data_IF_693585513791
#
_entry.id   IF_693585513791
#
_cell.length_a   1.000
_cell.length_b   1.000
_cell.length_c   1.000
_cell.angle_alpha   90.00
_cell.angle_beta   90.00
_cell.angle_gamma   90.00
#
_symmetry.space_group_name_H-M   'P 1'
#
loop_
_entity.id
_entity.type
_entity.pdbx_description
1 polymer ?
#
# COMPACT_ATOMS: atom_id res chain seq x y z
N UNK A 1 -6.71 -1.98 9.80
CA UNK A 1 -7.43 -3.06 8.41
C UNK A 1 -7.59 -4.15 9.07
N UNK A 2 -8.73 -4.57 8.30
CA UNK A 2 -8.94 -6.12 8.48
C UNK A 2 -8.54 -6.77 7.58
N UNK A 3 -8.53 -8.31 7.60
CA UNK A 3 -7.94 -8.82 6.60
C UNK A 3 -6.64 -9.99 6.87
N UNK A 4 -6.40 -10.83 6.33
CA UNK A 4 -4.93 -11.56 6.68
C UNK A 4 -4.20 -11.63 5.96
N UNK A 5 -2.98 -11.43 5.97
CA UNK A 5 -1.20 -11.24 5.33
C UNK A 5 -1.75 -12.98 4.47
N UNK A 6 -1.86 -12.76 3.39
CA UNK A 6 -1.64 -13.74 2.06
C UNK A 6 -0.18 -13.90 1.93
N UNK A 7 0.84 -13.14 2.16
CA UNK A 7 2.36 -13.14 2.16
C UNK A 7 3.16 -12.11 2.81
N UNK A 8 4.07 -12.65 3.34
CA UNK A 8 5.22 -12.12 4.19
C UNK A 8 5.75 -11.15 3.27
N UNK A 9 7.23 -10.66 4.02
CA UNK A 9 8.05 -9.66 3.45
C UNK A 9 8.66 -10.69 2.62
N UNK A 10 9.04 -10.31 1.46
CA UNK A 10 10.21 -10.86 0.85
C UNK A 10 11.70 -10.52 1.33
N UNK A 11 11.91 -11.77 1.10
CA UNK A 11 13.50 -11.97 1.56
C UNK A 11 14.95 -11.47 0.40
N UNK A 12 16.02 -10.96 1.03
CA UNK A 12 16.89 -10.66 0.35
C UNK A 12 17.38 -12.23 -0.68
N UNK A 13 17.64 -11.74 -2.01
CA UNK A 13 17.53 -12.73 -3.05
C UNK A 13 16.85 -13.50 -3.22
N UNK A 14 15.61 -13.59 -3.11
CA UNK A 14 13.96 -14.34 -2.94
C UNK A 14 13.82 -13.54 -4.56
N UNK A 15 13.64 -14.41 -5.49
CA UNK A 15 12.87 -13.82 -7.05
C UNK A 15 12.02 -13.04 -7.22
N UNK A 16 10.93 -13.05 -5.82
CA UNK A 16 9.81 -12.06 -5.49
C UNK A 16 9.98 -10.80 -5.16
N UNK A 17 11.45 -10.84 -5.17
CA UNK A 17 11.68 -9.36 -4.54
C UNK A 17 11.37 -8.28 -4.81
N UNK A 18 11.31 -8.37 -6.43
CA UNK A 18 10.42 -6.98 -7.27
C UNK A 18 9.43 -6.68 -6.84
N UNK A 19 8.48 -7.27 -5.85
CA UNK A 19 6.94 -7.06 -4.81
C UNK A 19 7.19 -6.90 -3.80
N UNK A 20 8.08 -6.02 -3.18
CA UNK A 20 8.22 -5.97 -1.34
C UNK A 20 6.89 -5.38 -1.18
N UNK A 21 6.53 -5.58 0.43
CA UNK A 21 5.36 -5.57 0.95
C UNK A 21 5.24 -6.75 1.02
N UNK A 22 3.61 -6.21 1.82
CA UNK A 22 2.88 -8.05 2.18
C UNK A 22 1.43 -7.44 1.08
N UNK A 23 1.22 -8.80 0.94
CA UNK A 23 -0.54 -8.90 0.65
C UNK A 23 -1.45 -9.24 1.54
N UNK A 24 -2.66 -8.22 2.16
CA UNK A 24 -3.71 -8.32 2.92
C UNK A 24 -4.95 -8.76 2.05
N UNK A 25 -4.92 -9.93 2.41
CA UNK A 25 -6.40 -10.53 1.79
C UNK A 25 -7.77 -10.04 2.46
N UNK A 26 -8.29 -9.12 1.40
CA UNK A 26 -9.56 -8.42 1.87
C UNK A 26 -10.26 -8.86 1.04
N UNK A 27 -12.43 -8.70 1.44
CA UNK A 27 -12.84 -8.31 -0.05
C UNK A 27 -13.17 -7.01 -0.79
N UNK A 28 -13.06 -7.53 -2.20
CA UNK A 28 -13.24 -5.95 -3.02
C UNK A 28 -14.06 -5.20 -2.06
N UNK A 29 -13.87 -3.72 -2.51
CA UNK A 29 -14.72 -2.80 -1.68
C UNK A 29 -14.10 -2.54 -0.15
N UNK A 30 -13.45 -2.92 0.36
CA UNK A 30 -13.15 -2.70 1.41
C UNK A 30 -11.96 -1.34 1.46
N UNK A 31 -12.61 -0.37 2.64
CA UNK A 31 -11.57 0.63 2.41
C UNK A 31 -10.41 0.86 3.03
N UNK A 32 -9.52 1.46 2.33
CA UNK A 32 -8.19 2.05 2.39
C UNK A 32 -8.09 2.63 3.21
N UNK A 33 -7.72 3.09 4.16
CA UNK A 33 -6.82 4.39 5.16
C UNK A 33 -5.55 4.54 5.01
N UNK A 34 -5.17 5.75 4.66
CA UNK A 34 -3.89 6.08 4.86
C UNK A 34 -3.17 5.61 6.35
N UNK A 35 -1.91 4.96 6.28
CA UNK A 35 -1.42 4.65 7.29
C UNK A 35 -0.97 6.11 8.29
N UNK A 36 -0.62 7.09 7.64
CA UNK A 36 -0.13 8.15 8.15
C UNK A 36 -0.23 9.52 7.57
N UNK A 37 -0.31 10.70 7.90
CA UNK A 37 -0.53 12.22 7.66
C UNK A 37 0.73 12.09 6.03
N UNK A 38 -0.22 13.01 5.15
CA UNK A 38 0.88 13.38 4.04
C UNK A 38 0.44 13.90 2.86
N UNK A 39 1.31 13.67 2.00
CA UNK A 39 0.41 13.93 0.53
C UNK A 39 0.82 13.21 -0.44
N UNK A 40 -0.36 13.14 -1.06
CA UNK A 40 -0.54 12.57 -2.46
C UNK A 40 0.78 12.47 -3.47
N UNK A 41 1.32 11.44 -3.09
CA UNK A 41 2.58 11.62 -4.21
C UNK A 41 2.36 11.38 -5.33
N UNK A 42 1.70 10.34 -5.40
CA UNK A 42 0.94 9.47 -7.32
C UNK A 42 0.24 8.59 -6.83
N UNK A 43 -1.12 8.81 -7.57
CA UNK A 43 -1.93 8.01 -7.70
C UNK A 43 -2.64 7.56 -9.21
N UNK A 44 -2.80 6.86 -9.50
CA UNK A 44 -2.79 6.13 -11.01
C UNK A 44 -3.21 4.87 -11.40
N UNK A 45 -2.62 4.28 -12.41
CA UNK A 45 -3.03 2.89 -12.51
C UNK A 45 -1.24 2.59 -13.06
N UNK A 46 -1.38 1.42 -12.97
CA UNK A 46 0.35 0.44 -13.00
C UNK A 46 -0.05 -0.83 -13.60
N UNK A 47 0.73 -1.13 -14.36
CA UNK A 47 0.45 -2.54 -14.81
C UNK A 47 0.54 -4.01 -14.10
N UNK A 48 1.43 -3.78 -12.88
CA UNK A 48 1.36 -4.90 -11.37
C UNK A 48 0.88 -4.31 -10.75
N UNK A 49 0.72 -2.94 -10.26
CA UNK A 49 -0.22 -3.04 -9.00
C UNK A 49 -1.47 -2.65 -9.24
N UNK A 50 -1.96 -2.09 -10.74
CA UNK A 50 -3.04 -1.59 -10.88
C UNK A 50 -3.48 -0.66 -10.08
N UNK A 51 -4.60 -0.03 -9.96
CA UNK A 51 -4.90 1.12 -9.13
C UNK A 51 -4.24 1.17 -8.18
N UNK A 52 -3.22 2.43 -7.76
CA UNK A 52 -2.66 2.91 -6.46
C UNK A 52 -2.43 3.93 -6.23
N UNK A 53 -2.03 4.35 -4.66
CA UNK A 53 -1.83 5.43 -4.24
C UNK A 53 -0.43 5.57 -3.40
N UNK A 54 0.45 6.62 -3.80
CA UNK A 54 1.48 6.31 -2.80
C UNK A 54 1.40 8.10 -2.43
N UNK A 55 1.52 7.78 -0.95
CA UNK A 55 1.58 8.55 0.10
C UNK A 55 2.63 9.39 0.42
N UNK A 56 3.08 10.51 0.10
CA UNK A 56 4.80 10.67 0.97
C UNK A 56 4.48 11.40 2.24
N UNK A 57 5.04 10.50 3.30
CA UNK A 57 4.97 11.10 5.09
C UNK A 57 6.05 12.08 4.94
N UNK A 58 5.98 12.54 6.43
CA UNK A 58 7.35 13.41 6.59
C UNK A 58 9.07 12.16 7.12
N UNK A 59 9.35 13.03 7.22
CA UNK A 59 11.08 11.73 7.04
C UNK A 59 11.52 11.13 6.68
N UNK A 60 10.87 11.60 5.09
CA UNK A 60 11.70 10.26 3.80
C UNK A 60 10.73 8.92 4.45
N UNK A 61 9.68 8.67 4.45
CA UNK A 61 8.79 7.62 4.56
C UNK A 61 7.87 7.86 3.68
N UNK A 62 7.31 6.87 2.91
CA UNK A 62 6.47 6.66 1.76
C UNK A 62 5.90 5.31 2.13
N UNK A 63 4.17 5.33 1.55
CA UNK A 63 3.43 4.06 1.65
C UNK A 63 2.71 4.12 0.09
N UNK A 64 2.48 2.70 -0.41
CA UNK A 64 2.33 2.33 -1.63
C UNK A 64 0.77 1.94 -1.35
N UNK A 65 -0.40 1.68 -1.52
CA UNK A 65 -1.31 1.05 -1.30
C UNK A 65 -1.91 0.57 -3.15
N UNK A 66 -2.04 -0.76 -3.39
CA UNK A 66 -1.80 -1.23 -4.66
C UNK A 66 -3.09 -2.10 -4.50
N UNK A 67 -3.37 -2.34 -5.83
CA UNK A 67 -4.72 -3.18 -6.36
C UNK A 67 -6.28 -2.66 -6.16
N UNK A 68 -6.62 -1.50 -5.99
CA UNK A 68 -7.51 -0.99 -5.46
C UNK A 68 -8.29 -1.32 -6.91
N UNK A 69 -9.64 -0.67 -6.59
CA UNK A 69 -10.64 -0.93 -7.50
C UNK A 69 -11.29 0.54 -7.85
N UNK A 70 -10.82 1.46 -7.18
CA UNK A 70 -11.31 2.45 -6.79
C UNK A 70 -10.61 3.91 -5.86
N UNK A 71 -10.00 4.58 -6.52
CA UNK A 71 -9.65 5.64 -5.97
C UNK A 71 -10.22 6.88 -5.82
N UNK A 72 -10.05 7.61 -4.51
CA UNK A 72 -10.96 8.48 -3.53
C UNK A 72 -10.12 9.85 -3.36
N UNK A 73 -8.47 9.84 -3.94
CA UNK A 73 -7.74 11.12 -3.82
C UNK A 73 -6.96 11.38 -4.81
N UNK A 74 -6.78 12.35 -5.26
CA UNK A 74 -5.87 12.72 -6.43
C UNK A 74 -4.08 13.25 -5.80
N UNK A 75 -3.48 12.53 -6.97
CA UNK A 75 -1.85 13.81 -6.61
C UNK A 75 -2.01 15.05 -6.36
N UNK A 76 -1.24 15.30 -4.99
CA UNK A 76 -1.14 16.31 -4.69
C UNK A 76 -1.99 16.66 -3.32
N UNK A 77 -3.23 16.14 -3.01
CA UNK A 77 -3.93 16.00 -1.72
C UNK A 77 -2.74 15.76 -0.80
N UNK A 78 -3.87 16.39 0.13
CA UNK A 78 -3.17 16.32 1.85
C UNK A 78 -4.22 15.42 2.23
N UNK A 79 -3.42 14.33 2.95
CA UNK A 79 -4.66 13.16 3.63
C UNK A 79 -3.98 13.22 5.04
N UNK A 80 -4.90 12.82 6.50
CA UNK A 80 -4.76 12.70 7.59
C UNK A 80 -4.56 11.23 7.89
N UNK A 81 -3.98 10.75 8.79
CA UNK A 81 -4.05 9.29 8.95
C UNK A 81 -5.24 8.73 9.36
N UNK A 82 -5.67 7.79 8.44
CA UNK A 82 -6.86 6.91 8.93
C UNK A 82 -7.88 7.53 7.88
N UNK A 83 -7.89 8.84 6.95
CA UNK A 83 -8.90 9.22 5.61
C UNK A 83 -8.57 7.59 4.88
N UNK A 84 -10.14 7.62 4.52
CA UNK A 84 -10.20 6.59 3.54
C UNK A 84 -9.78 7.06 1.97
N UNK A 85 -8.69 6.53 1.25
CA UNK A 85 -8.07 6.91 0.60
C UNK A 85 -8.13 6.18 -1.12
N UNK A 86 -9.15 5.26 -0.77
CA UNK A 86 -9.17 4.11 -1.56
C UNK A 86 -9.97 2.88 -1.37
N UNK A 87 -10.46 1.90 -2.18
CA UNK A 87 -11.42 1.07 -1.91
C UNK A 87 -10.55 0.05 -2.61
N UNK A 88 -10.43 -1.28 -2.15
CA UNK A 88 -9.68 -2.60 -2.21
C UNK A 88 -10.34 -3.34 -3.64
N UNK A 89 -9.95 -3.86 -4.41
CA UNK A 89 -10.35 -4.50 -5.67
C UNK A 89 -9.10 -5.67 -6.06
N UNK A 90 -9.32 -5.73 -7.03
CA UNK A 90 -8.20 -7.06 -7.68
C UNK A 90 -7.51 -6.44 -8.92
N UNK A 91 -7.21 -5.47 -9.12
CA UNK A 91 -7.35 -4.76 -10.53
C UNK A 91 -5.45 -5.06 -10.48
N UNK A 92 -4.88 -5.04 -11.75
CA UNK A 92 -3.29 -5.10 -11.84
C UNK A 92 -2.78 -6.77 -12.01
N UNK A 93 -2.06 -7.27 -11.69
CA UNK A 93 -1.57 -8.62 -11.57
C UNK A 93 -1.83 -9.13 -10.18
N UNK A 94 -3.25 -9.55 -10.11
CA UNK A 94 -3.57 -10.01 -9.06
C UNK A 94 -4.72 -11.19 -9.53
N UNK A 95 -4.75 -12.28 -8.34
CA UNK A 95 -5.50 -13.84 -8.49
C UNK A 95 -6.53 -13.52 -7.91
N UNK A 96 -6.02 -12.83 -6.70
CA UNK A 96 -7.16 -12.82 -5.71
C UNK A 96 -7.77 -11.85 -4.91
N UNK A 97 -8.78 -11.01 -4.81
CA UNK A 97 -8.74 -9.90 -4.12
C UNK A 97 -8.10 -9.23 -2.85
N UNK A 98 -7.01 -8.67 -2.84
CA UNK A 98 -6.67 -8.06 -1.67
C UNK A 98 -5.84 -6.59 -1.87
N UNK A 99 -5.60 -6.17 -0.59
CA UNK A 99 -4.26 -4.96 -0.44
C UNK A 99 -3.20 -5.16 -0.45
N UNK A 100 -2.10 -4.51 -1.33
CA UNK A 100 -0.64 -4.23 -1.49
C UNK A 100 -0.03 -3.49 -1.07
N UNK A 101 0.40 -3.56 -0.11
CA UNK A 101 0.38 -2.66 0.96
C UNK A 101 2.22 -2.19 1.65
N UNK A 102 2.75 -1.59 0.67
CA UNK A 102 4.76 -1.10 1.28
C UNK A 102 4.46 -0.35 2.05
N UNK A 103 5.69 0.11 2.82
CA UNK A 103 6.57 1.06 3.56
C UNK A 103 8.08 1.16 2.64
N UNK A 104 7.85 2.54 2.18
CA UNK A 104 9.24 2.66 2.00
C UNK A 104 10.19 3.61 2.69
N UNK A 105 11.37 3.99 3.04
CA UNK A 105 12.14 4.80 3.32
C UNK A 105 13.25 5.40 2.66
N UNK A 106 13.43 6.57 2.58
CA UNK A 106 14.35 7.30 1.52
C UNK A 106 15.15 5.79 0.41
N UNK A 107 13.85 5.73 -0.76
CA UNK A 107 14.00 4.53 -1.46
C UNK A 107 14.02 3.48 -0.90
N UNK A 108 14.18 2.96 0.05
CA UNK A 108 13.91 1.33 0.65
C UNK A 108 12.88 0.89 0.97
N UNK A 109 12.59 -0.60 0.60
CA UNK A 109 11.33 -1.33 1.33
C UNK A 109 11.46 -1.73 2.26
N UNK A 110 10.85 -1.44 3.41
CA UNK A 110 10.61 -1.56 4.83
C UNK A 110 9.72 -3.05 5.05
N UNK A 111 10.32 -3.31 6.29
CA UNK A 111 9.63 -4.73 6.58
C UNK A 111 7.95 -3.96 7.35
N UNK A 112 6.82 -4.12 6.50
CA UNK A 112 5.86 -3.53 7.10
C UNK A 112 5.43 -3.72 8.37
N UNK A 113 5.50 -4.85 8.97
CA UNK A 113 5.12 -5.67 9.99
C UNK A 113 6.26 -5.05 10.92
N UNK A 114 7.60 -4.89 10.76
CA UNK A 114 8.39 -4.36 12.19
C UNK A 114 7.99 -3.53 12.11
N UNK A 115 8.14 -2.36 11.33
CA UNK A 115 7.74 -1.12 11.35
C UNK A 115 6.42 -0.60 12.28
N UNK A 116 5.16 -1.59 11.78
CA UNK A 116 3.89 -1.08 12.70
C UNK A 116 4.20 -1.75 14.05
N UNK A 117 4.79 -2.46 14.60
CA UNK A 117 4.88 -3.42 15.80
C UNK A 117 6.32 -1.99 16.51
N UNK A 118 6.76 -1.68 15.92
CA UNK A 118 7.62 -0.58 16.28
C UNK A 118 6.80 0.93 17.11
N UNK A 119 6.29 1.04 16.04
CA UNK A 119 4.99 2.48 15.76
C UNK A 119 4.04 2.24 17.26
N UNK A 120 3.97 0.88 17.89
CA UNK A 120 3.09 1.05 18.90
C UNK A 120 3.69 0.99 19.92
#
# INVERSE_FOLDING_TARGET
MKGFVTRGQVRPGDPAESHPGIDIAVPVGTAVRAAGGGTVAAAGIDPDYGLYVLLRHPEGYETMYGHASRLLVSEGEQVQAGRVIALTGNSGRSTAPHLHFEIRREGRSLDPLTVVREGN
#
